data_IF_232787337906
#
_entry.id   IF_232787337906
#
_cell.length_a   1.000
_cell.length_b   1.000
_cell.length_c   1.000
_cell.angle_alpha   90.00
_cell.angle_beta   90.00
_cell.angle_gamma   90.00
#
_symmetry.space_group_name_H-M   'P 1'
#
loop_
_entity.id
_entity.type
_entity.pdbx_description
1 polymer ?
#
# COMPACT_ATOMS: atom_id res chain seq x y z
N UNK A 1 24.95 -28.36 10.65
CA UNK A 1 26.02 -28.62 9.76
C UNK A 1 26.72 -27.59 9.63
N UNK A 2 26.63 -26.22 10.43
CA UNK A 2 27.66 -25.30 10.92
C UNK A 2 28.61 -25.51 11.68
N UNK A 3 28.47 -26.42 12.84
CA UNK A 3 29.30 -26.97 13.74
C UNK A 3 29.82 -28.10 13.25
N UNK A 4 29.66 -28.51 11.59
CA UNK A 4 30.40 -29.78 11.24
C UNK A 4 31.54 -29.13 9.82
N UNK A 5 31.67 -27.56 9.45
CA UNK A 5 32.59 -27.20 8.53
C UNK A 5 33.41 -25.83 9.10
N UNK A 6 33.80 -25.57 10.52
CA UNK A 6 34.67 -24.60 10.96
C UNK A 6 33.81 -23.38 10.41
N UNK A 7 32.91 -23.14 9.73
CA UNK A 7 32.66 -21.59 9.49
C UNK A 7 31.49 -21.25 10.43
N UNK A 8 31.01 -21.63 10.95
CA UNK A 8 30.41 -21.80 12.60
C UNK A 8 29.05 -20.46 11.86
N UNK A 9 29.23 -19.48 12.75
CA UNK A 9 27.72 -18.82 12.72
C UNK A 9 28.12 -17.40 11.46
N UNK A 10 28.97 -17.55 10.82
CA UNK A 10 29.42 -16.23 9.88
C UNK A 10 28.42 -16.40 8.56
N UNK A 11 28.51 -17.68 7.90
CA UNK A 11 27.23 -17.88 6.70
C UNK A 11 25.76 -17.40 7.10
N UNK A 12 25.25 -17.86 8.10
CA UNK A 12 23.89 -17.45 9.00
C UNK A 12 23.88 -16.16 8.73
N UNK A 13 25.29 -15.25 9.52
CA UNK A 13 24.68 -13.65 9.68
C UNK A 13 25.18 -12.89 8.26
N UNK A 14 25.35 -13.34 7.06
CA UNK A 14 25.59 -13.08 6.01
C UNK A 14 24.38 -13.27 5.17
N UNK A 15 23.51 -14.48 5.22
CA UNK A 15 22.46 -14.78 4.75
C UNK A 15 21.11 -14.04 5.85
N UNK A 16 21.75 -14.08 7.00
CA UNK A 16 20.58 -12.70 7.65
C UNK A 16 20.39 -11.80 7.36
N UNK A 17 21.52 -10.94 6.82
CA UNK A 17 21.66 -9.72 6.66
C UNK A 17 21.35 -9.53 4.79
N UNK A 18 21.67 -10.76 4.26
CA UNK A 18 21.13 -10.69 2.54
C UNK A 18 19.72 -10.53 2.83
N UNK A 19 19.18 -11.33 3.37
CA UNK A 19 17.62 -11.46 3.85
C UNK A 19 17.06 -10.37 4.04
N UNK A 20 17.37 -9.48 4.91
CA UNK A 20 16.84 -8.25 5.69
C UNK A 20 17.15 -6.98 4.74
N UNK A 21 18.33 -7.42 3.94
CA UNK A 21 18.22 -6.38 2.61
C UNK A 21 17.68 -6.43 1.65
N UNK A 22 17.23 -7.87 1.35
CA UNK A 22 15.82 -8.04 0.14
C UNK A 22 14.68 -7.67 0.40
N UNK A 23 14.41 -7.68 2.11
CA UNK A 23 13.02 -7.56 2.55
C UNK A 23 12.58 -5.84 2.53
N UNK A 24 13.91 -5.08 2.47
CA UNK A 24 14.14 -3.89 2.36
C UNK A 24 13.76 -3.47 1.51
N UNK A 25 14.32 -3.76 0.45
CA UNK A 25 14.31 -3.87 -0.99
C UNK A 25 13.10 -4.06 -1.59
N UNK A 26 12.24 -5.24 -0.81
CA UNK A 26 10.95 -5.22 -1.38
C UNK A 26 9.81 -4.59 -0.91
N UNK A 27 10.37 -3.82 0.30
CA UNK A 27 9.18 -2.74 1.02
C UNK A 27 9.80 -1.18 0.14
N UNK A 28 10.26 -1.20 -0.25
CA UNK A 28 10.69 -0.01 -0.98
C UNK A 28 10.22 -0.01 -2.08
N UNK A 29 10.63 -0.78 -2.72
CA UNK A 29 9.63 -0.94 -4.07
C UNK A 29 8.08 -1.40 -4.45
N UNK A 30 7.37 -1.89 -3.20
CA UNK A 30 5.63 -2.00 -3.27
C UNK A 30 5.65 -0.82 -2.39
N UNK A 31 6.08 0.48 -1.83
CA UNK A 31 5.87 1.79 -1.56
C UNK A 31 5.51 2.06 -3.01
N UNK A 32 6.76 2.33 -3.29
CA UNK A 32 7.31 3.17 -4.70
C UNK A 32 6.50 3.07 -5.65
N UNK A 33 6.20 1.48 -6.08
CA UNK A 33 5.37 1.42 -7.55
C UNK A 33 3.73 1.71 -7.13
N UNK A 34 2.84 1.51 -6.48
CA UNK A 34 1.56 1.70 -5.98
C UNK A 34 1.36 3.38 -5.98
N UNK A 35 2.24 4.36 -5.11
CA UNK A 35 2.35 5.18 -5.29
C UNK A 35 2.41 6.13 -6.45
N UNK A 36 3.18 5.61 -7.45
CA UNK A 36 3.34 6.28 -8.68
C UNK A 36 2.18 6.12 -9.45
N UNK A 37 1.72 4.53 -9.63
CA UNK A 37 0.16 4.27 -10.11
C UNK A 37 -0.72 5.36 -9.94
N UNK A 38 -0.74 5.23 -8.51
CA UNK A 38 -1.86 6.28 -8.08
C UNK A 38 -2.18 7.57 -8.10
N UNK A 39 -0.72 7.95 -8.24
CA UNK A 39 -0.58 9.78 -8.34
C UNK A 39 -0.62 9.78 -9.82
N UNK A 40 -0.02 8.86 -10.89
CA UNK A 40 -0.01 9.26 -12.55
C UNK A 40 -1.72 8.75 -13.13
N UNK A 41 -2.06 7.99 -12.05
CA UNK A 41 -4.15 8.38 -12.87
C UNK A 41 -4.60 9.14 -12.07
N UNK A 42 -4.20 9.49 -11.05
CA UNK A 42 -5.14 10.96 -10.21
C UNK A 42 -5.03 12.34 -11.19
N UNK A 43 -6.51 12.43 -11.72
CA UNK A 43 -6.76 13.48 -12.24
C UNK A 43 -6.75 14.89 -10.96
N UNK A 44 -6.72 15.88 -10.83
CA UNK A 44 -6.42 17.03 -10.64
C UNK A 44 -7.64 17.59 -10.02
N UNK A 45 -8.46 17.28 -10.96
CA UNK A 45 -10.23 17.97 -10.37
C UNK A 45 -10.54 16.87 -9.09
N UNK A 46 -10.11 15.72 -8.97
CA UNK A 46 -10.68 15.12 -7.88
C UNK A 46 -9.49 14.41 -6.90
N UNK A 47 -7.88 14.82 -7.26
CA UNK A 47 -6.79 15.01 -6.34
C UNK A 47 -6.42 16.14 -6.22
N UNK A 48 -6.39 17.09 -4.23
CA UNK A 48 -5.69 18.00 -4.24
C UNK A 48 -4.60 18.34 -5.06
N UNK A 49 -4.03 19.22 -6.06
CA UNK A 49 -2.66 19.28 -6.24
C UNK A 49 -1.39 19.52 -5.45
N UNK A 50 -1.81 19.77 -3.89
CA UNK A 50 -0.72 19.58 -3.64
C UNK A 50 -0.31 18.06 -2.53
N UNK A 51 -1.16 16.64 -3.45
CA UNK A 51 -0.62 15.75 -3.11
C UNK A 51 0.08 15.00 -4.82
N UNK A 52 -0.30 15.93 -5.77
CA UNK A 52 -0.19 15.88 -7.21
C UNK A 52 1.66 16.41 -7.29
N UNK A 53 1.82 17.40 -6.44
CA UNK A 53 3.20 18.12 -6.85
C UNK A 53 4.34 17.18 -6.31
N UNK A 54 4.81 16.93 -8.07
CA UNK A 54 6.36 16.20 -8.42
C UNK A 54 7.31 16.80 -8.21
N UNK A 55 8.72 16.41 -8.20
CA UNK A 55 9.69 17.57 -8.01
C UNK A 55 10.43 17.30 -9.78
N UNK A 56 11.71 17.84 -10.09
CA UNK A 56 12.20 17.65 -11.10
C UNK A 56 12.49 16.76 -12.02
N UNK A 57 12.47 15.58 -10.73
CA UNK A 57 12.14 13.80 -11.32
C UNK A 57 11.52 13.30 -11.49
N UNK A 58 10.25 14.19 -11.60
CA UNK A 58 9.07 13.59 -11.56
C UNK A 58 8.61 12.24 -10.54
N UNK A 59 9.21 13.09 -9.40
CA UNK A 59 9.13 11.71 -8.10
C UNK A 59 7.79 13.06 -7.15
N UNK A 60 6.60 12.58 -6.38
CA UNK A 60 5.74 13.04 -6.13
C UNK A 60 6.17 13.34 -4.55
N UNK A 61 7.16 14.11 -4.19
CA UNK A 61 7.98 14.47 -3.08
C UNK A 61 6.14 14.62 -1.53
N UNK A 62 5.16 15.04 -2.11
CA UNK A 62 4.40 15.03 -0.99
C UNK A 62 4.06 13.93 -0.52
N UNK A 63 3.60 13.00 -1.61
CA UNK A 63 2.94 11.66 -1.79
C UNK A 63 3.91 10.99 -1.06
N UNK A 64 5.26 11.24 -0.67
CA UNK A 64 6.16 10.26 0.04
C UNK A 64 5.70 10.78 1.39
N UNK A 65 6.14 12.28 2.08
CA UNK A 65 5.47 12.49 2.87
C UNK A 65 4.40 11.91 4.25
N UNK A 66 3.12 12.59 2.72
CA UNK A 66 1.78 11.57 3.40
C UNK A 66 2.29 10.28 3.89
N UNK A 67 2.48 9.47 3.18
CA UNK A 67 2.75 8.00 2.89
C UNK A 67 3.58 7.70 4.38
N UNK A 68 4.77 8.99 4.29
CA UNK A 68 5.31 8.45 5.63
C UNK A 68 5.08 8.64 7.38
N UNK A 69 4.03 10.22 7.05
CA UNK A 69 3.18 10.60 8.14
C UNK A 69 1.86 9.25 8.60
N UNK A 70 1.26 8.60 7.90
CA UNK A 70 0.58 7.26 7.53
C UNK A 70 1.37 6.30 8.29
N UNK A 71 2.40 6.15 7.74
CA UNK A 71 3.08 4.85 8.24
C UNK A 71 3.75 5.61 9.60
N UNK A 72 4.25 6.29 9.78
CA UNK A 72 4.45 6.94 11.44
C UNK A 72 3.53 6.97 12.13
N UNK A 73 2.31 6.77 11.85
CA UNK A 73 1.08 7.19 12.66
C UNK A 73 0.41 5.64 12.95
N UNK A 74 0.57 4.51 11.99
CA UNK A 74 0.18 2.92 12.23
C UNK A 74 1.35 2.18 13.28
N UNK A 75 2.75 2.87 12.89
CA UNK A 75 3.39 2.13 13.93
C UNK A 75 3.21 2.93 15.46
N UNK A 76 2.85 4.32 15.23
CA UNK A 76 2.89 4.86 16.86
C UNK A 76 1.43 4.16 17.17
N UNK A 77 0.16 4.25 16.98
CA UNK A 77 -0.80 3.01 17.11
C UNK A 77 -1.01 2.42 18.10
N UNK A 78 -0.04 1.34 17.88
CA UNK A 78 -0.04 -0.06 18.72
C UNK A 78 1.08 0.10 20.44
N UNK A 79 1.87 1.47 19.98
CA UNK A 79 2.62 2.20 21.04
C UNK A 79 1.14 3.14 22.18
N UNK A 80 0.48 3.44 22.31
CA UNK A 80 -0.17 4.32 22.33
C UNK A 80 -1.38 3.79 23.20
N UNK A 81 -1.96 2.31 22.77
CA UNK A 81 -2.80 1.90 23.74
C UNK A 81 -3.40 0.30 22.95
N UNK A 82 -2.92 0.03 22.69
CA UNK A 82 -3.19 -1.27 21.95
C UNK A 82 -1.95 -2.52 22.42
N UNK A 83 -1.99 -3.03 23.85
CA UNK A 83 -0.77 -3.85 23.93
C UNK A 83 -0.27 -5.37 23.47
N UNK A 84 -1.50 -5.21 22.24
CA UNK A 84 -1.33 -6.67 21.39
C UNK A 84 -1.57 -6.29 20.11
N UNK A 85 -0.34 -6.50 19.60
CA UNK A 85 -0.06 -6.50 18.03
C UNK A 85 -0.75 -7.27 16.82
N UNK A 86 -1.58 -8.39 18.32
CA UNK A 86 -2.30 -9.42 17.22
C UNK A 86 -4.23 -8.04 17.37
N UNK A 87 -4.58 -7.16 18.33
CA UNK A 87 -5.70 -6.60 17.87
C UNK A 87 -5.44 -5.96 16.72
N UNK A 88 -4.61 -5.46 16.85
CA UNK A 88 -4.33 -4.40 15.45
C UNK A 88 -4.24 -4.87 14.28
N UNK A 89 -4.01 -6.62 14.21
CA UNK A 89 -4.04 -7.22 12.94
C UNK A 89 -5.17 -7.27 13.02
N UNK A 90 -6.07 -7.51 13.54
CA UNK A 90 -7.06 -8.08 13.51
C UNK A 90 -8.54 -6.85 12.99
N UNK A 91 -8.12 -5.50 13.61
CA UNK A 91 -8.77 -4.98 13.02
C UNK A 91 -8.65 -4.13 11.52
N UNK A 92 -7.27 -4.27 11.17
CA UNK A 92 -6.71 -4.17 9.81
C UNK A 92 -7.24 -5.34 8.95
N UNK A 93 -7.40 -6.70 9.55
CA UNK A 93 -8.50 -7.59 9.02
C UNK A 93 -9.86 -7.45 8.50
N UNK A 94 -10.07 -7.23 9.93
CA UNK A 94 -12.16 -6.57 9.92
C UNK A 94 -12.03 -5.32 8.84
N UNK A 95 -11.71 -4.13 9.19
CA UNK A 95 -11.25 -3.24 7.84
C UNK A 95 -11.37 -3.52 6.28
N UNK A 96 -10.39 -4.06 6.06
CA UNK A 96 -10.36 -4.84 4.82
C UNK A 96 -11.26 -5.78 4.22
N UNK A 97 -12.02 -6.43 5.15
CA UNK A 97 -13.07 -6.97 5.42
C UNK A 97 -14.70 -6.39 4.63
N UNK A 98 -14.36 -5.37 5.10
CA UNK A 98 -15.49 -4.71 5.07
C UNK A 98 -15.08 -3.76 3.09
N UNK A 99 -13.87 -3.05 3.67
CA UNK A 99 -13.56 -2.25 2.56
C UNK A 99 -14.19 -2.72 1.06
N UNK A 100 -13.19 -4.10 1.07
CA UNK A 100 -13.23 -5.25 -0.24
C UNK A 100 -15.43 -5.02 -0.99
N UNK A 101 -16.31 -5.76 -0.05
CA UNK A 101 -17.18 -5.74 -0.45
C UNK A 101 -17.65 -4.60 -1.02
N UNK A 102 -17.49 -3.15 -0.40
CA UNK A 102 -18.17 -1.85 -0.25
C UNK A 102 -17.78 -1.69 -1.93
N UNK A 103 -16.66 -1.99 -2.10
CA UNK A 103 -15.77 -1.33 -3.97
C UNK A 103 -16.82 -1.88 -4.97
N UNK A 104 -17.23 -3.66 -4.76
CA UNK A 104 -17.68 -4.53 -4.94
C UNK A 104 -19.05 -3.91 -5.44
N UNK A 105 -19.57 -3.16 -4.83
CA UNK A 105 -21.46 -3.17 -4.26
C UNK A 105 -21.35 -1.75 -5.23
N UNK A 106 -20.54 -0.62 -5.11
CA UNK A 106 -20.47 0.52 -6.35
C UNK A 106 -20.29 0.35 -7.43
N UNK A 107 -19.65 -0.87 -8.13
CA UNK A 107 -19.24 -1.19 -9.00
C UNK A 107 -20.63 -2.08 -9.91
N UNK A 108 -20.97 -2.69 -9.09
CA UNK A 108 -22.94 -3.70 -9.13
C UNK A 108 -23.63 -2.67 -9.39
N UNK A 109 -23.55 -1.39 -8.42
CA UNK A 109 -25.08 -0.54 -8.78
C UNK A 109 -24.68 0.20 -9.87
N UNK A 110 -23.70 1.11 -10.14
CA UNK A 110 -23.20 1.57 -11.76
C UNK A 110 -23.14 0.72 -12.75
N UNK A 111 -23.05 -0.58 -12.71
CA UNK A 111 -23.20 -1.47 -14.18
C UNK A 111 -24.76 -1.77 -13.98
N UNK A 112 -25.63 -1.95 -12.95
CA UNK A 112 -26.90 -2.05 -12.61
C UNK A 112 -28.08 -0.39 -13.72
N UNK A 113 -27.11 0.66 -12.98
CA UNK A 113 -27.70 2.19 -13.69
C UNK A 113 -27.27 2.18 -15.10
N UNK A 114 -26.14 1.40 -15.66
CA UNK A 114 -25.50 1.78 -17.03
C UNK A 114 -26.31 0.88 -17.72
N UNK A 115 -26.99 -0.81 -17.68
CA UNK A 115 -27.81 -1.33 -17.92
C UNK A 115 -28.90 -0.70 -17.99
N UNK A 116 -30.11 0.27 -16.91
CA UNK A 116 -31.08 0.12 -17.30
C UNK A 116 -30.92 1.87 -18.01
N UNK A 117 -29.87 2.69 -18.18
CA UNK A 117 -29.67 3.24 -19.96
C UNK A 117 -29.21 3.13 -20.54
N UNK A 118 -29.06 1.72 -20.86
CA UNK A 118 -28.41 1.27 -22.10
C UNK A 118 -29.70 1.16 -23.24
N UNK A 119 -30.85 1.26 -22.94
CA UNK A 119 -31.83 1.48 -23.64
C UNK A 119 -31.33 3.27 -24.45
N UNK A 120 -31.03 3.75 -23.68
CA UNK A 120 -30.48 5.13 -24.10
C UNK A 120 -29.50 5.27 -25.40
N UNK A 121 -28.50 4.39 -25.05
CA UNK A 121 -27.32 4.28 -25.98
C UNK A 121 -27.26 3.47 -27.56
N UNK A 122 -27.91 3.79 -28.13
CA UNK A 122 -28.21 3.14 -29.60
C UNK A 122 -26.40 3.95 -30.22
N UNK A 123 -25.52 2.94 -30.79
CA UNK A 123 -24.06 3.52 -31.07
C UNK A 123 -24.70 3.81 -32.31
N UNK A 124 -24.31 5.02 -32.86
CA UNK A 124 -24.07 5.03 -34.89
C UNK A 124 -22.80 4.09 -35.12
#
# INVERSE_FOLDING_TARGET
LGEYYCIGNSLMIVYALANTLAQISALAFSIDAPLKVLLSDADERYVPRTLLKTNDRGTPVNGYIMTAILVGILIMVPAFGIENMNTLFNWLLDLNSIVMPIRYLFVFLAFMALMKMSDKFVSD
#
